data_IF_318197516951
#
_entry.id   IF_318197516951
#
_cell.length_a   1.000
_cell.length_b   1.000
_cell.length_c   1.000
_cell.angle_alpha   90.00
_cell.angle_beta   90.00
_cell.angle_gamma   90.00
#
_symmetry.space_group_name_H-M   'P 1'
#
loop_
_entity.id
_entity.type
_entity.pdbx_description
1 polymer ?
#
# COMPACT_ATOMS: atom_id res chain seq x y z
N UNK A 1 -10.79 -9.03 17.99
CA UNK A 1 -9.20 -8.59 17.83
C UNK A 1 -9.05 -8.25 16.65
N UNK A 2 -9.25 -8.51 15.41
CA UNK A 2 -8.94 -7.81 14.42
C UNK A 2 -9.77 -6.85 13.94
N UNK A 3 -10.86 -6.79 14.10
CA UNK A 3 -11.80 -6.07 14.46
C UNK A 3 -11.31 -4.23 14.89
N UNK A 4 -10.90 -4.98 16.18
CA UNK A 4 -10.70 -4.13 17.49
C UNK A 4 -9.14 -3.20 16.59
N UNK A 5 -8.25 -4.28 16.17
CA UNK A 5 -7.15 -3.84 15.82
C UNK A 5 -7.44 -2.64 14.30
N UNK A 6 -8.17 -3.00 13.86
CA UNK A 6 -9.05 -2.10 12.53
C UNK A 6 -9.45 -0.77 13.18
N UNK A 7 -10.22 -0.86 14.39
CA UNK A 7 -10.78 0.37 14.52
C UNK A 7 -9.36 1.10 15.29
N UNK A 8 -8.90 0.90 16.10
CA UNK A 8 -7.59 1.39 16.80
C UNK A 8 -6.60 2.19 15.55
N UNK A 9 -6.91 1.41 14.32
CA UNK A 9 -5.65 2.12 13.57
C UNK A 9 -6.51 3.29 12.67
N UNK A 10 -7.87 2.84 12.44
CA UNK A 10 -8.27 4.18 11.61
C UNK A 10 -8.97 5.12 12.43
N UNK A 11 -8.83 4.98 13.83
CA UNK A 11 -9.04 5.73 14.74
C UNK A 11 -7.65 6.77 15.24
N UNK A 12 -6.48 6.61 14.66
CA UNK A 12 -5.46 6.63 15.31
C UNK A 12 -4.24 7.69 14.15
N UNK A 13 -4.62 6.86 13.08
CA UNK A 13 -3.98 7.09 11.64
C UNK A 13 -4.93 7.95 11.02
N UNK A 14 -4.67 9.45 10.68
CA UNK A 14 -5.30 10.31 10.79
C UNK A 14 -5.67 9.78 8.69
N UNK A 15 -4.43 9.89 8.27
CA UNK A 15 -3.79 9.83 6.92
C UNK A 15 -4.89 8.35 6.17
N UNK A 16 -5.22 7.71 7.37
CA UNK A 16 -5.69 6.09 6.49
C UNK A 16 -7.42 6.64 6.09
N UNK A 17 -8.22 7.86 6.52
CA UNK A 17 -9.30 8.45 6.87
C UNK A 17 -9.55 9.01 5.52
N UNK A 18 -8.50 9.68 4.68
CA UNK A 18 -8.12 9.91 3.72
C UNK A 18 -7.90 9.63 2.21
N UNK A 19 -6.96 8.88 2.28
CA UNK A 19 -6.39 8.23 1.74
C UNK A 19 -7.09 7.49 0.61
N UNK A 20 -7.85 6.21 1.19
CA UNK A 20 -8.79 5.45 0.50
C UNK A 20 -9.93 6.27 -0.30
N UNK A 21 -10.38 6.81 -0.22
CA UNK A 21 -11.08 8.29 -0.73
C UNK A 21 -10.75 8.48 -1.97
N UNK A 22 -9.71 8.93 -1.71
CA UNK A 22 -8.36 9.97 -2.65
C UNK A 22 -8.20 8.96 -4.04
N UNK A 23 -7.83 7.97 -3.88
CA UNK A 23 -6.89 6.58 -4.40
C UNK A 23 -8.38 6.31 -5.64
N UNK A 24 -9.96 5.98 -4.53
CA UNK A 24 -10.73 5.71 -5.73
C UNK A 24 -11.26 6.85 -6.40
N UNK A 25 -11.50 8.30 -6.05
CA UNK A 25 -11.15 9.27 -6.61
C UNK A 25 -10.68 10.15 -8.14
N UNK A 26 -9.33 9.41 -7.51
CA UNK A 26 -7.80 9.90 -8.90
C UNK A 26 -8.26 8.52 -9.37
N UNK A 27 -8.30 7.70 -9.29
CA UNK A 27 -8.84 6.27 -10.08
C UNK A 27 -10.03 6.78 -11.21
N UNK A 28 -11.69 6.75 -10.46
CA UNK A 28 -12.41 7.12 -10.98
C UNK A 28 -12.44 8.86 -12.21
N UNK A 29 -11.57 9.63 -11.42
CA UNK A 29 -11.22 11.10 -12.37
C UNK A 29 -10.37 10.76 -13.38
N UNK A 30 -9.59 9.61 -13.61
CA UNK A 30 -8.91 9.40 -14.81
C UNK A 30 -9.48 8.39 -15.52
N UNK A 31 -10.37 8.36 -15.65
CA UNK A 31 -11.45 7.61 -16.75
C UNK A 31 -11.61 8.34 -18.06
N UNK A 32 -10.58 8.63 -18.78
CA UNK A 32 -10.59 8.79 -20.30
C UNK A 32 -10.21 7.56 -21.52
N UNK A 33 -11.44 8.17 -21.89
CA UNK A 33 -11.63 7.12 -23.55
C UNK A 33 -10.42 7.39 -24.30
N UNK A 34 -9.98 5.97 -24.28
CA UNK A 34 -8.76 6.18 -25.60
C UNK A 34 -9.37 6.03 -26.54
N UNK A 35 -9.21 7.46 -27.24
CA UNK A 35 -9.40 7.72 -28.36
C UNK A 35 -8.47 7.08 -29.59
N UNK A 36 -7.62 7.32 -29.10
CA UNK A 36 -6.02 6.78 -29.71
C UNK A 36 -6.08 5.15 -30.40
N UNK A 37 -6.07 4.29 -29.08
CA UNK A 37 -6.47 2.85 -29.04
C UNK A 37 -7.94 2.23 -29.97
N UNK A 38 -8.85 3.16 -29.78
CA UNK A 38 -10.11 3.19 -30.26
C UNK A 38 -9.68 3.44 -31.59
N UNK A 39 -9.00 4.58 -32.25
CA UNK A 39 -8.91 4.69 -34.10
C UNK A 39 -7.73 3.81 -34.27
N UNK A 40 -7.07 2.81 -33.74
CA UNK A 40 -6.15 1.71 -34.06
C UNK A 40 -6.72 0.42 -34.13
N UNK A 41 -7.60 0.17 -33.11
CA UNK A 41 -8.55 -1.06 -33.34
C UNK A 41 -9.52 -0.83 -34.38
N UNK A 42 -10.08 0.58 -34.54
CA UNK A 42 -11.21 0.42 -36.20
C UNK A 42 -10.22 0.11 -37.18
N UNK A 43 -9.04 0.70 -37.37
CA UNK A 43 -8.29 0.56 -38.39
C UNK A 43 -7.95 -0.75 -38.78
N UNK A 44 -7.98 -1.58 -37.69
CA UNK A 44 -7.98 -3.33 -38.15
C UNK A 44 -8.90 -4.07 -38.30
N UNK A 45 -10.46 -3.39 -37.77
CA UNK A 45 -11.55 -4.03 -38.07
C UNK A 45 -12.05 -3.76 -40.06
N UNK A 46 -12.11 -4.93 -40.42
CA UNK A 46 -13.13 -4.83 -41.70
C UNK A 46 -14.57 -4.20 -41.52
N UNK A 47 -14.92 -2.48 -41.66
CA UNK A 47 -16.05 -2.17 -41.22
C UNK A 47 -16.92 -2.69 -42.34
N UNK A 48 -16.57 -3.26 -43.42
CA UNK A 48 -17.45 -4.02 -44.98
C UNK A 48 -18.20 -5.16 -44.38
N UNK A 49 -17.77 -6.06 -43.02
CA UNK A 49 -18.05 -7.39 -42.69
C UNK A 49 -18.95 -7.07 -41.39
N UNK A 50 -20.04 -7.29 -41.56
CA UNK A 50 -20.81 -7.24 -39.98
C UNK A 50 -20.37 -8.10 -39.12
N UNK A 51 -20.23 -9.60 -39.62
CA UNK A 51 -19.51 -10.68 -38.58
C UNK A 51 -18.20 -10.13 -37.64
N UNK A 52 -17.71 -9.33 -38.58
CA UNK A 52 -15.85 -8.58 -37.66
C UNK A 52 -16.14 -7.44 -36.92
N UNK A 53 -17.32 -6.53 -36.99
CA UNK A 53 -17.68 -6.08 -35.96
C UNK A 53 -18.83 -6.10 -35.01
N UNK A 54 -19.59 -7.78 -35.46
CA UNK A 54 -20.10 -8.22 -34.13
C UNK A 54 -18.79 -8.91 -33.27
N UNK A 55 -17.73 -9.40 -33.55
CA UNK A 55 -16.98 -10.06 -33.11
C UNK A 55 -15.59 -8.67 -32.17
N UNK A 56 -15.42 -7.48 -33.12
CA UNK A 56 -15.32 -6.67 -32.22
C UNK A 56 -16.00 -5.87 -30.90
N UNK A 57 -17.04 -6.21 -30.90
CA UNK A 57 -18.08 -5.81 -29.92
C UNK A 57 -17.93 -6.32 -28.83
N UNK A 58 -18.29 -7.76 -29.45
CA UNK A 58 -17.68 -8.79 -28.26
C UNK A 58 -16.56 -8.72 -27.57
N UNK A 59 -15.78 -8.56 -28.19
CA UNK A 59 -14.12 -8.60 -28.09
C UNK A 59 -14.07 -7.35 -27.19
N UNK A 60 -14.95 -6.69 -26.93
CA UNK A 60 -14.20 -5.67 -26.15
C UNK A 60 -13.63 -4.14 -26.61
N UNK A 61 -14.39 -4.00 -27.85
CA UNK A 61 -13.71 -2.89 -28.98
C UNK A 61 -14.18 -1.66 -28.23
N UNK A 62 -15.26 -1.27 -27.26
CA UNK A 62 -15.33 -0.03 -26.09
C UNK A 62 -15.61 0.01 -25.01
N UNK A 63 -14.56 -1.37 -24.52
CA UNK A 63 -14.07 -1.38 -22.82
C UNK A 63 -12.68 -0.39 -22.66
N UNK A 64 -13.21 0.08 -21.71
CA UNK A 64 -11.44 1.19 -21.47
C UNK A 64 -10.63 1.08 -21.32
N UNK A 65 -9.19 1.45 -21.49
CA UNK A 65 -8.39 0.35 -21.18
C UNK A 65 -7.76 1.19 -20.09
N UNK A 66 -7.34 1.09 -19.19
CA UNK A 66 -6.56 1.58 -18.04
C UNK A 66 -5.52 2.52 -17.99
N UNK A 67 -5.59 3.59 -18.10
CA UNK A 67 -4.27 4.45 -18.30
C UNK A 67 -3.16 4.48 -17.62
N UNK A 68 -1.55 4.61 -17.49
CA UNK A 68 -0.97 4.57 -17.08
C UNK A 68 -1.24 5.52 -15.24
N UNK A 69 -1.90 6.29 -15.40
CA UNK A 69 -2.61 7.01 -14.21
C UNK A 69 -3.22 6.03 -13.31
N UNK A 70 -4.39 5.55 -14.08
CA UNK A 70 -4.93 4.87 -13.02
C UNK A 70 -4.30 3.23 -12.60
N UNK A 71 -3.52 2.91 -13.62
CA UNK A 71 -2.52 1.52 -13.04
C UNK A 71 -1.95 1.97 -12.00
N UNK A 72 -1.51 3.39 -12.26
CA UNK A 72 -0.65 3.75 -10.58
C UNK A 72 -1.08 3.97 -9.29
N UNK A 73 -2.29 4.80 -9.62
CA UNK A 73 -3.75 4.43 -8.58
C UNK A 73 -4.26 3.37 -8.27
N UNK A 74 -4.59 2.30 -9.00
CA UNK A 74 -4.84 1.10 -7.50
C UNK A 74 -3.57 0.05 -7.41
N UNK A 75 -2.35 0.53 -8.32
CA UNK A 75 -1.16 -0.57 -7.53
C UNK A 75 -1.28 0.47 -5.76
N UNK A 76 -1.40 1.94 -6.25
CA UNK A 76 -1.24 2.40 -4.81
C UNK A 76 -2.40 1.96 -3.65
N UNK A 77 -3.30 1.90 -3.99
CA UNK A 77 -4.81 1.29 -3.80
C UNK A 77 -4.22 -0.11 -3.05
N UNK A 78 -3.28 -0.76 -4.00
CA UNK A 78 -3.12 -2.06 -3.12
C UNK A 78 -2.34 -2.15 -2.26
N UNK A 79 -1.78 -1.65 -2.42
CA UNK A 79 -0.49 -1.04 -1.64
C UNK A 79 -0.78 -1.02 -0.01
N UNK A 80 -2.08 0.26 -0.23
CA UNK A 80 -2.46 0.70 1.31
C UNK A 80 -3.33 -0.49 2.03
N UNK A 81 -4.03 -1.25 1.02
CA UNK A 81 -4.96 -2.28 1.81
C UNK A 81 -4.06 -3.42 2.11
N UNK A 82 -2.84 -3.68 1.32
CA UNK A 82 -2.18 -4.91 1.85
C UNK A 82 -1.14 -4.48 3.05
N UNK A 83 -0.66 -2.84 3.05
CA UNK A 83 0.03 -2.39 4.85
C UNK A 83 -1.34 -2.64 5.67
N UNK A 84 -2.44 -2.02 5.68
CA UNK A 84 -3.10 -2.00 6.94
C UNK A 84 -3.69 -4.08 6.56
N UNK A 85 -3.92 -4.52 6.17
CA UNK A 85 -4.23 -6.16 6.30
C UNK A 85 -3.01 -6.82 7.27
N UNK A 86 -1.72 -6.24 6.70
CA UNK A 86 -0.71 -6.42 7.13
C UNK A 86 0.09 -6.14 8.77
N UNK A 87 -0.57 -5.35 8.37
CA UNK A 87 -0.44 -4.32 10.35
C UNK A 87 -1.03 -5.32 11.14
N UNK A 88 -2.64 -5.14 10.43
CA UNK A 88 -3.97 -6.03 11.36
C UNK A 88 -3.21 -7.52 11.75
N UNK A 89 -2.58 -7.83 10.58
CA UNK A 89 -2.50 -9.43 11.23
C UNK A 89 -1.13 -9.96 11.67
N UNK A 90 -0.39 -8.62 11.63
CA UNK A 90 1.16 -8.54 12.75
C UNK A 90 0.56 -8.53 14.50
N UNK A 91 -0.19 -7.37 14.73
CA UNK A 91 -0.55 -6.65 16.15
C UNK A 91 -1.52 -7.70 16.55
N UNK A 92 -2.64 -8.48 15.82
CA UNK A 92 -3.29 -9.91 16.36
C UNK A 92 -2.33 -10.98 16.30
N UNK A 93 -1.70 -11.16 15.71
CA UNK A 93 -0.36 -12.42 16.17
C UNK A 93 0.52 -11.96 17.00
N UNK A 94 0.58 -10.67 17.53
CA UNK A 94 1.52 -10.65 18.50
C UNK A 94 0.47 -10.69 19.93
N UNK A 95 -0.90 -10.18 19.86
CA UNK A 95 -1.59 -9.88 20.78
C UNK A 95 -2.45 -11.49 21.35
N UNK A 96 -2.39 -12.67 20.95
CA UNK A 96 -2.90 -13.82 20.53
C UNK A 96 -1.90 -14.76 20.90
N UNK A 97 -0.35 -14.36 20.78
CA UNK A 97 1.16 -15.27 20.98
C UNK A 97 1.23 -15.94 22.82
N UNK A 98 1.01 -16.71 22.93
CA UNK A 98 1.24 -17.35 24.09
C UNK A 98 0.31 -17.58 24.98
N UNK A 99 -0.93 -16.97 24.44
CA UNK A 99 -2.33 -16.98 24.77
C UNK A 99 -3.78 -18.00 24.12
N UNK A 100 -3.44 -17.91 23.14
CA UNK A 100 -4.18 -18.86 21.97
C UNK A 100 -2.91 -20.20 21.88
N UNK A 101 -3.26 -21.53 22.22
CA UNK A 101 -2.59 -22.69 21.32
C UNK A 101 -2.67 -22.86 19.92
N UNK A 102 -4.35 -22.45 19.18
CA UNK A 102 -4.61 -22.83 18.11
C UNK A 102 -4.38 -21.65 17.35
N UNK A 103 -3.55 -20.61 17.67
CA UNK A 103 -3.63 -19.45 17.12
C UNK A 103 -3.48 -19.48 14.99
N UNK A 104 -1.94 -20.32 15.35
CA UNK A 104 -1.16 -20.91 13.96
C UNK A 104 -2.69 -21.05 13.07
N UNK A 105 -3.42 -22.26 13.40
CA UNK A 105 -4.36 -22.54 12.59
C UNK A 105 -5.56 -22.16 12.88
N UNK A 106 -6.01 -21.02 13.03
CA UNK A 106 -6.90 -19.72 13.03
C UNK A 106 -6.24 -19.14 12.08
N UNK A 107 -4.94 -18.65 12.13
CA UNK A 107 -4.35 -17.74 10.63
C UNK A 107 -4.51 -17.98 9.86
N UNK A 108 -3.89 -19.20 9.69
CA UNK A 108 -3.78 -20.48 8.13
C UNK A 108 -5.24 -20.31 7.95
N UNK A 109 -6.39 -20.90 8.53
CA UNK A 109 -7.77 -20.46 7.89
C UNK A 109 -8.01 -19.58 7.38
N UNK A 110 -7.39 -18.14 8.36
CA UNK A 110 -8.09 -16.92 7.51
C UNK A 110 -7.57 -16.68 6.34
N UNK A 111 -5.62 -16.90 6.28
CA UNK A 111 -5.03 -16.45 5.13
C UNK A 111 -6.19 -17.21 3.94
N UNK A 112 -6.64 -19.13 4.03
CA UNK A 112 -6.97 -19.06 2.93
C UNK A 112 -8.52 -18.48 2.63
N UNK A 113 -8.66 -17.89 3.68
CA UNK A 113 -10.23 -17.45 3.48
C UNK A 113 -10.00 -16.04 2.29
N UNK A 114 -9.06 -15.46 3.00
CA UNK A 114 -8.53 -14.79 2.04
C UNK A 114 -8.36 -14.54 0.63
N UNK A 115 -7.51 -15.91 0.34
CA UNK A 115 -6.79 -16.40 -1.46
C UNK A 115 -8.11 -16.76 -1.64
N UNK A 116 -9.11 -16.88 -0.82
CA UNK A 116 -10.54 -17.26 -1.99
C UNK A 116 -11.07 -16.52 -2.28
N UNK A 117 -11.18 -15.17 -1.32
CA UNK A 117 -11.97 -13.95 -1.94
C UNK A 117 -13.72 -14.60 -1.34
N UNK A 118 -14.32 -12.88 -1.10
CA UNK A 118 -15.79 -13.18 -1.05
C UNK A 118 -16.26 -12.25 -2.09
N UNK A 119 -17.54 -12.41 -1.83
CA UNK A 119 -18.90 -11.88 -3.02
C UNK A 119 -18.65 -10.31 -3.33
N UNK A 120 -17.95 -9.60 -1.58
CA UNK A 120 -18.02 -8.17 -2.03
C UNK A 120 -16.37 -8.01 -2.46
N UNK A 121 -15.24 -8.53 -2.23
CA UNK A 121 -14.28 -8.12 -2.99
C UNK A 121 -14.44 -8.99 -4.53
N UNK A 122 -15.17 -9.61 -5.09
CA UNK A 122 -15.50 -10.38 -6.32
C UNK A 122 -16.20 -9.02 -6.96
N UNK A 123 -17.18 -8.07 -5.92
CA UNK A 123 -17.71 -6.92 -6.75
C UNK A 123 -17.28 -5.52 -6.63
N UNK A 124 -16.14 -5.67 -6.25
CA UNK A 124 -15.29 -4.77 -5.75
C UNK A 124 -14.20 -4.39 -7.20
N UNK A 125 -13.51 -6.17 -7.01
CA UNK A 125 -12.94 -6.25 -8.06
C UNK A 125 -13.70 -5.75 -9.88
N UNK A 126 -14.85 -6.42 -9.87
CA UNK A 126 -15.68 -6.29 -11.22
C UNK A 126 -15.78 -4.39 -11.40
N UNK A 127 -15.88 -3.80 -10.57
CA UNK A 127 -16.09 -2.04 -10.43
C UNK A 127 -15.18 -1.40 -10.75
N UNK A 128 -13.90 -1.98 -9.88
CA UNK A 128 -12.54 -0.89 -9.76
C UNK A 128 -11.41 -1.42 -10.41
N UNK A 129 -11.09 -2.79 -10.76
CA UNK A 129 -10.28 -3.61 -11.70
C UNK A 129 -9.56 -3.80 -10.78
N UNK A 130 -9.34 -3.83 -9.20
CA UNK A 130 -8.63 -4.19 -8.21
C UNK A 130 -8.56 -5.48 -7.39
N UNK A 131 -7.85 -6.27 -7.72
CA UNK A 131 -7.87 -7.64 -7.35
C UNK A 131 -6.81 -7.56 -5.99
N UNK A 132 -6.66 -8.46 -4.40
CA UNK A 132 -6.24 -8.02 -3.55
C UNK A 132 -5.76 -9.27 -3.62
N UNK A 133 -4.49 -9.25 -3.87
CA UNK A 133 -3.29 -10.51 -4.71
C UNK A 133 -2.94 -11.00 -3.03
N UNK A 134 -3.20 -11.96 -2.77
CA UNK A 134 -2.90 -13.13 -1.57
C UNK A 134 -1.58 -13.15 -1.09
N UNK A 135 -1.04 -12.91 -1.91
CA UNK A 135 0.67 -12.64 -1.77
C UNK A 135 1.46 -11.25 -1.09
N UNK A 136 0.52 -10.22 -1.72
CA UNK A 136 0.78 -9.04 -0.93
C UNK A 136 0.58 -8.78 0.31
N UNK A 137 -0.53 -9.31 0.77
CA UNK A 137 -1.17 -9.36 2.20
C UNK A 137 -0.12 -10.00 2.81
N UNK A 138 0.43 -11.42 2.52
CA UNK A 138 1.33 -11.94 3.02
C UNK A 138 2.87 -10.90 3.40
N UNK A 139 3.52 -10.41 2.10
CA UNK A 139 4.67 -9.99 1.80
C UNK A 139 4.42 -8.28 3.31
N UNK A 140 3.41 -7.95 2.96
CA UNK A 140 2.85 -6.38 4.40
C UNK A 140 3.22 -7.29 5.84
N UNK A 141 2.61 -8.46 5.93
CA UNK A 141 2.66 -8.92 7.55
C UNK A 141 4.38 -9.54 7.66
N UNK A 142 4.69 -9.76 6.67
CA UNK A 142 6.43 -9.97 6.95
C UNK A 142 7.46 -8.95 6.81
N UNK A 143 6.59 -8.14 6.19
CA UNK A 143 7.77 -6.63 6.06
C UNK A 143 7.40 -5.82 7.96
N UNK A 144 5.98 -5.80 8.37
CA UNK A 144 5.75 -5.84 9.77
C UNK A 144 6.21 -6.84 10.81
N UNK A 145 6.34 -7.64 10.62
CA UNK A 145 6.88 -8.47 11.65
C UNK A 145 8.20 -8.08 11.47
N UNK A 146 9.11 -8.15 10.18
CA UNK A 146 10.75 -7.45 10.30
C UNK A 146 10.87 -6.45 10.94
N UNK A 147 10.06 -5.24 10.69
CA UNK A 147 10.09 -4.11 11.26
C UNK A 147 10.51 -3.97 12.59
N UNK A 148 8.80 -4.77 13.38
CA UNK A 148 9.36 -4.85 14.61
C UNK A 148 10.16 -5.94 15.23
N UNK A 149 10.48 -6.84 14.53
CA UNK A 149 11.80 -7.89 15.38
C UNK A 149 12.84 -6.98 14.91
N UNK A 150 13.47 -5.86 14.24
CA UNK A 150 14.24 -5.41 14.27
C UNK A 150 14.40 -3.91 15.07
N UNK A 151 13.36 -3.78 14.90
CA UNK A 151 13.20 -1.74 15.53
C UNK A 151 12.34 -1.79 16.41
N UNK A 152 11.45 -2.49 17.17
CA UNK A 152 10.49 -2.21 18.33
C UNK A 152 8.91 -2.01 17.78
N UNK A 153 7.95 -2.35 18.66
CA UNK A 153 6.57 -1.78 17.87
C UNK A 153 6.27 -0.50 17.61
N UNK A 154 7.57 0.72 18.23
CA UNK A 154 7.20 1.68 17.95
C UNK A 154 7.99 2.08 16.68
N UNK A 155 8.84 1.78 16.52
CA UNK A 155 9.09 1.85 14.79
C UNK A 155 8.30 1.35 13.73
N UNK A 156 8.14 0.27 14.22
CA UNK A 156 6.35 -0.16 13.28
C UNK A 156 5.83 0.94 13.14
N UNK A 157 5.16 1.06 14.39
CA UNK A 157 3.55 2.13 14.38
C UNK A 157 3.78 3.94 13.94
N UNK A 158 5.30 4.00 14.05
CA UNK A 158 6.17 5.15 13.53
C UNK A 158 5.68 5.37 12.22
N UNK A 159 5.81 3.85 11.25
CA UNK A 159 5.79 4.00 9.62
C UNK A 159 3.92 5.04 9.59
N UNK A 160 3.31 4.81 10.40
CA UNK A 160 1.98 5.76 10.08
C UNK A 160 1.89 7.01 10.26
N UNK A 161 2.99 7.49 10.73
CA UNK A 161 3.10 9.05 11.06
C UNK A 161 2.92 10.32 9.81
N UNK A 162 3.60 9.54 8.48
CA UNK A 162 3.94 10.44 7.55
C UNK A 162 3.66 9.84 6.17
N UNK A 163 2.85 9.92 5.16
CA UNK A 163 2.57 9.48 3.93
C UNK A 163 3.84 9.01 3.56
N UNK A 164 4.96 9.98 3.26
CA UNK A 164 6.75 9.35 2.70
C UNK A 164 7.40 8.13 3.59
N UNK A 165 7.01 7.85 4.44
CA UNK A 165 7.16 6.77 5.41
C UNK A 165 6.73 5.44 5.19
N UNK A 166 5.32 5.42 4.62
CA UNK A 166 4.37 4.25 3.93
C UNK A 166 6.02 3.51 3.45
N UNK A 167 5.64 2.22 3.28
CA UNK A 167 6.33 1.45 2.19
C UNK A 167 5.38 1.42 1.12
N UNK A 168 6.58 1.27 0.15
CA UNK A 168 5.89 0.91 -1.70
C UNK A 168 5.48 -0.46 -2.24
N UNK A 169 5.53 -0.67 -3.30
CA UNK A 169 5.36 -1.54 -3.87
C UNK A 169 6.59 -2.52 -4.17
N UNK A 170 7.55 -1.79 -4.48
CA UNK A 170 9.17 -2.18 -4.50
C UNK A 170 9.35 -2.89 -2.93
N UNK A 171 9.20 -2.27 -1.74
CA UNK A 171 9.07 -2.94 -0.53
C UNK A 171 8.27 -4.07 0.09
N UNK A 172 7.36 -3.96 -1.14
CA UNK A 172 6.25 -5.53 -0.69
C UNK A 172 7.36 -6.76 -1.42
N UNK A 173 7.93 -5.93 -2.93
CA UNK A 173 8.39 -7.06 -3.50
C UNK A 173 10.03 -7.62 -2.49
N UNK A 174 10.42 -6.86 -1.65
CA UNK A 174 11.36 -6.82 -0.73
C UNK A 174 11.42 -6.74 0.66
N UNK A 175 9.99 -7.74 1.22
CA UNK A 175 9.79 -7.05 2.52
C UNK A 175 10.84 -7.12 3.82
N UNK A 176 12.03 -7.72 3.42
CA UNK A 176 13.20 -7.47 4.63
C UNK A 176 13.75 -6.41 4.61
N UNK A 177 14.28 -6.34 3.40
CA UNK A 177 15.03 -5.22 3.16
C UNK A 177 14.63 -3.48 3.55
N UNK A 178 12.81 -3.28 3.57
CA UNK A 178 12.35 -2.26 4.71
C UNK A 178 12.91 -1.47 5.64
N UNK A 179 13.62 -0.48 4.92
CA UNK A 179 14.09 0.17 6.50
C UNK A 179 15.17 -0.69 7.04
N UNK A 180 16.09 -1.22 6.18
CA UNK A 180 17.34 -2.08 6.51
C UNK A 180 18.53 -1.58 6.98
N UNK A 181 18.83 -0.42 6.68
CA UNK A 181 19.61 0.68 7.09
C UNK A 181 19.19 1.80 8.02
N UNK A 182 17.87 2.02 8.45
CA UNK A 182 17.76 2.65 8.84
C UNK A 182 17.73 2.42 10.83
N UNK A 183 18.79 3.20 11.43
CA UNK A 183 19.16 3.06 12.65
C UNK A 183 18.02 4.18 13.36
N UNK A 184 17.53 3.29 14.62
CA UNK A 184 16.66 4.33 15.64
C UNK A 184 17.67 5.46 15.92
N UNK A 185 17.00 6.93 15.66
CA UNK A 185 18.16 7.83 16.17
C UNK A 185 18.24 7.23 17.58
N UNK A 186 19.87 7.81 18.09
CA UNK A 186 20.22 7.77 19.13
C UNK A 186 19.27 8.46 20.39
N UNK A 187 18.84 7.81 20.90
CA UNK A 187 18.17 8.14 22.68
C UNK A 187 19.01 9.25 22.85
N UNK A 188 18.84 10.74 22.29
CA UNK A 188 19.07 12.25 22.91
C UNK A 188 18.34 12.52 24.08
N UNK A 189 19.30 13.04 24.99
CA UNK A 189 18.91 13.22 26.60
C UNK A 189 18.14 14.83 25.82
N UNK A 190 17.00 15.19 27.05
CA UNK A 190 16.54 16.32 26.71
C UNK A 190 17.68 17.47 26.47
N UNK A 191 18.71 17.93 27.47
CA UNK A 191 19.76 18.11 27.37
C UNK A 191 20.89 18.19 26.28
N UNK A 192 20.83 17.15 25.68
CA UNK A 192 21.38 17.00 24.04
C UNK A 192 20.77 17.99 22.61
N UNK A 193 19.41 17.43 23.28
CA UNK A 193 18.28 17.78 21.74
C UNK A 193 18.33 19.83 22.32
N UNK A 194 18.55 20.33 23.50
CA UNK A 194 18.32 21.41 23.24
C UNK A 194 19.47 22.22 23.47
N UNK A 195 20.70 21.83 23.27
CA UNK A 195 21.96 21.95 22.84
C UNK A 195 22.43 22.57 21.38
N UNK A 196 21.39 21.04 20.84
CA UNK A 196 22.10 20.77 19.17
C UNK A 196 20.94 21.94 18.57
N UNK A 197 19.30 22.29 19.26
CA UNK A 197 18.76 23.21 18.53
C UNK A 197 18.89 24.42 18.89
N UNK A 198 19.46 24.82 20.21
CA UNK A 198 20.82 25.83 20.25
C UNK A 198 21.57 26.49 19.45
N UNK A 199 22.53 25.25 18.73
CA UNK A 199 23.37 25.90 17.94
C UNK A 199 22.83 26.09 16.20
N UNK A 200 21.71 24.68 16.18
CA UNK A 200 20.67 25.35 15.20
C UNK A 200 20.25 26.65 14.85
N UNK A 201 19.62 27.32 15.89
CA UNK A 201 19.38 28.77 16.04
C UNK A 201 20.28 29.78 16.35
N UNK A 202 21.23 29.39 16.85
CA UNK A 202 22.51 30.64 16.66
C UNK A 202 23.55 30.60 15.17
N UNK A 203 23.02 29.61 14.46
CA UNK A 203 23.40 30.02 12.88
C UNK A 203 24.92 29.09 13.13
N UNK A 204 24.97 27.54 12.37
CA UNK A 204 25.53 27.30 11.46
C UNK A 204 26.33 27.89 10.52
N UNK A 205 27.08 28.56 10.71
CA UNK A 205 28.25 29.06 9.67
C UNK A 205 29.98 28.82 10.07
N UNK A 206 29.67 27.50 9.95
CA UNK A 206 31.75 27.21 9.08
C UNK A 206 31.39 26.74 8.07
N UNK A 207 31.16 27.62 7.22
CA UNK A 207 32.02 26.81 5.57
C UNK A 207 33.53 26.82 5.78
N UNK A 208 34.25 25.21 6.08
CA UNK A 208 34.93 24.97 5.56
C UNK A 208 35.36 25.63 3.89
N UNK A 209 36.17 26.39 4.08
CA UNK A 209 36.40 26.97 2.70
C UNK A 209 38.53 26.52 2.52
N UNK A 210 38.58 25.70 1.55
CA UNK A 210 39.71 24.87 1.96
C UNK A 210 40.32 25.82 0.86
N UNK A 211 41.26 26.21 1.02
CA UNK A 211 42.43 27.31 0.70
C UNK A 211 43.01 26.57 -0.16
N UNK A 212 42.88 27.15 -1.48
CA UNK A 212 43.57 27.73 -2.44
C UNK A 212 43.99 28.77 -3.77
#
# INVERSE_FOLDING_TARGET
LREAAHQRLFAHVLLLRQRPPRAVADYAGGVEIDVTGLEDQLRSIDISNPAAIQEAMQGGLFEPKETPAQRAALSRLEVTLALVEGWVDEVVGQAIEGRMPAASKLQETWRRRRAAGGPAEETFAALVGLELRPRRLRDASTLWGSLRTRQGAEARDGVWMHPDLLPTAEDLDDPLGFREGATAPAELSADEFDAELRNLLDGGGSGDDPTA
#
